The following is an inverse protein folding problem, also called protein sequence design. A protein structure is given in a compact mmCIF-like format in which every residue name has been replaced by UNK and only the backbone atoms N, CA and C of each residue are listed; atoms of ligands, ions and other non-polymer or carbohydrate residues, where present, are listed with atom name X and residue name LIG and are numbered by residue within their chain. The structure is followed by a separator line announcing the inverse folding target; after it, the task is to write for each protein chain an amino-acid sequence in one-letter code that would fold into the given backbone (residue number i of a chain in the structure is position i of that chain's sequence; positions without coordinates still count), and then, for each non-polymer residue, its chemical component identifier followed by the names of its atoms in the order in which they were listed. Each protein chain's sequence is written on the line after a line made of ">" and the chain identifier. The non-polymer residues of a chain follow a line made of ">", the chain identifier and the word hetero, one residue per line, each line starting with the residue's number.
data_IF_007945099572
#
_entry.id   IF_007945099572
#
_cell.length_a   1.000
_cell.length_b   1.000
_cell.length_c   1.000
_cell.angle_alpha   90.00
_cell.angle_beta   90.00
_cell.angle_gamma   90.00
#
_symmetry.space_group_name_H-M   'P 1'
#
loop_
_entity.id
_entity.type
_entity.pdbx_description
1 polymer ?
#
# COMPACT_ATOMS: atom_id res chain seq x y z
N UNK A 1 21.98 -12.18 -1.95
CA UNK A 1 20.85 -11.63 -1.21
C UNK A 1 19.48 -10.65 -1.95
N UNK A 2 20.54 -9.77 -3.15
CA UNK A 2 20.00 -9.03 -3.94
C UNK A 2 18.81 -10.24 -5.00
N UNK A 3 19.37 -10.98 -5.58
CA UNK A 3 18.31 -11.68 -6.28
C UNK A 3 16.81 -12.38 -5.40
N UNK A 4 17.36 -12.43 -4.11
CA UNK A 4 15.95 -12.47 -2.86
C UNK A 4 15.02 -11.29 -3.42
N UNK A 5 15.34 -10.33 -2.84
CA UNK A 5 14.84 -8.81 -2.84
C UNK A 5 14.12 -8.89 -4.38
N UNK A 6 14.72 -8.88 -5.32
CA UNK A 6 14.16 -8.83 -6.34
C UNK A 6 13.02 -9.58 -6.94
N UNK A 7 13.12 -10.66 -6.38
CA UNK A 7 12.27 -11.49 -6.18
C UNK A 7 11.12 -11.34 -5.48
N UNK A 8 11.35 -10.75 -4.37
CA UNK A 8 9.91 -10.54 -3.23
C UNK A 8 9.61 -9.15 -3.83
N UNK A 9 10.13 -8.00 -4.28
CA UNK A 9 9.60 -6.99 -5.42
C UNK A 9 8.84 -7.52 -6.05
N UNK A 10 8.99 -8.14 -6.83
CA UNK A 10 8.39 -8.57 -8.31
C UNK A 10 7.03 -9.55 -8.00
N UNK A 11 6.88 -10.32 -6.68
CA UNK A 11 5.72 -10.90 -6.19
C UNK A 11 4.80 -10.12 -5.75
N UNK A 12 5.66 -9.09 -4.62
CA UNK A 12 4.61 -8.34 -3.86
C UNK A 12 3.91 -7.36 -4.63
N UNK A 13 4.55 -6.83 -5.83
CA UNK A 13 4.13 -5.84 -6.85
C UNK A 13 3.42 -6.77 -7.65
N UNK A 14 3.39 -7.27 -8.32
CA UNK A 14 2.71 -8.22 -9.16
C UNK A 14 1.04 -8.93 -8.39
N UNK A 15 1.02 -9.32 -7.23
CA UNK A 15 0.32 -9.87 -6.42
C UNK A 15 -0.34 -8.41 -6.11
N UNK A 16 0.16 -7.18 -5.66
CA UNK A 16 -0.75 -5.91 -5.58
C UNK A 16 -1.33 -5.46 -6.23
N UNK A 17 -0.94 -5.24 -7.76
CA UNK A 17 -1.42 -4.77 -8.67
C UNK A 17 -2.70 -5.74 -8.89
N UNK A 18 -2.60 -6.89 -8.55
CA UNK A 18 -3.99 -7.78 -9.22
C UNK A 18 -4.67 -7.20 -7.73
N UNK A 19 -4.49 -7.51 -6.62
CA UNK A 19 -5.72 -6.99 -5.85
C UNK A 19 -6.39 -5.63 -5.82
N UNK A 20 -5.36 -4.82 -6.34
CA UNK A 20 -5.11 -2.97 -6.49
C UNK A 20 -6.61 -3.13 -7.69
N UNK A 21 -6.44 -3.52 -8.78
CA UNK A 21 -7.05 -3.16 -9.77
C UNK A 21 -8.02 -4.25 -10.13
N UNK A 22 -8.17 -5.83 -9.59
CA UNK A 22 -9.21 -6.71 -9.85
C UNK A 22 -9.30 -7.47 -8.30
N UNK A 23 -9.63 -6.45 -7.55
CA UNK A 23 -10.26 -7.25 -6.06
C UNK A 23 -11.66 -8.08 -6.25
N UNK A 24 -12.28 -7.50 -7.18
CA UNK A 24 -13.41 -8.93 -7.39
C UNK A 24 -13.11 -10.32 -8.01
N UNK A 25 -12.31 -10.07 -9.25
CA UNK A 25 -11.31 -11.31 -9.60
C UNK A 25 -10.81 -12.16 -8.30
N UNK A 26 -9.89 -11.24 -7.33
CA UNK A 26 -8.97 -12.28 -7.10
C UNK A 26 -10.19 -12.79 -5.66
N UNK A 27 -11.25 -12.26 -5.18
CA UNK A 27 -12.38 -12.78 -4.12
C UNK A 27 -12.76 -14.22 -4.88
N UNK A 28 -13.37 -14.10 -6.46
CA UNK A 28 -14.08 -15.37 -7.09
C UNK A 28 -12.97 -16.46 -7.27
N UNK A 29 -11.58 -16.03 -7.69
CA UNK A 29 -10.47 -16.83 -7.93
C UNK A 29 -10.33 -18.05 -6.61
N UNK A 30 -10.21 -17.15 -5.36
CA UNK A 30 -9.39 -18.00 -4.19
C UNK A 30 -10.78 -17.93 -3.42
N UNK A 31 -12.34 -18.17 -3.84
CA UNK A 31 -13.57 -18.38 -3.72
C UNK A 31 -13.77 -17.95 -2.18
N UNK A 32 -13.48 -17.21 -1.99
CA UNK A 32 -13.67 -15.81 -0.49
C UNK A 32 -14.57 -15.61 -1.16
N UNK A 33 -15.92 -15.62 0.67
CA UNK A 33 -16.95 -14.75 0.35
C UNK A 33 -17.00 -13.42 -0.13
N UNK A 34 -17.91 -13.30 -1.11
CA UNK A 34 -18.29 -11.48 -1.61
C UNK A 34 -18.51 -10.52 -0.27
N UNK A 35 -17.27 -9.79 0.05
CA UNK A 35 -17.46 -9.02 0.53
C UNK A 35 -18.26 -7.51 0.11
N UNK A 36 -19.39 -6.53 0.56
CA UNK A 36 -19.55 -5.89 -0.09
C UNK A 36 -19.16 -4.25 -0.06
N UNK A 37 -17.70 -4.47 0.07
CA UNK A 37 -16.64 -3.50 -0.09
C UNK A 37 -15.16 -4.35 -0.90
N UNK A 38 -14.88 -3.56 -1.68
CA UNK A 38 -13.78 -3.99 -2.23
C UNK A 38 -12.64 -3.00 -1.95
N UNK A 39 -12.77 -2.59 -0.41
CA UNK A 39 -12.09 -2.02 0.42
C UNK A 39 -10.53 -2.43 0.82
N UNK A 40 -11.22 -4.12 1.92
CA UNK A 40 -9.80 -4.76 1.62
C UNK A 40 -8.90 -5.57 1.30
N UNK A 41 -9.47 -5.83 -0.20
CA UNK A 41 -8.42 -5.62 -0.79
C UNK A 41 -7.91 -4.89 -1.80
N UNK A 42 -8.58 -4.08 -2.16
CA UNK A 42 -7.48 -2.81 -2.60
C UNK A 42 -6.38 -2.20 -1.53
N UNK A 43 -7.03 -1.97 -0.15
CA UNK A 43 -5.70 -1.69 0.68
C UNK A 43 -4.57 -2.20 0.93
N UNK A 44 -5.16 -3.96 1.24
CA UNK A 44 -3.94 -4.87 0.93
C UNK A 44 -2.99 -4.77 -0.16
N UNK A 45 -3.67 -4.73 -1.25
CA UNK A 45 -2.83 -4.57 -2.56
C UNK A 45 -2.09 -3.02 -2.63
N UNK A 46 -2.28 -2.15 -1.89
CA UNK A 46 -2.08 -1.01 -2.18
C UNK A 46 -0.47 -1.44 -1.14
N UNK A 47 -0.77 -1.99 0.13
CA UNK A 47 0.24 -2.00 1.26
C UNK A 47 1.48 -3.00 0.37
N UNK A 48 1.23 -4.21 -0.27
CA UNK A 48 1.89 -4.75 -1.14
C UNK A 48 2.58 -4.20 -2.00
N UNK A 49 2.07 -3.22 -2.50
CA UNK A 49 2.67 -2.25 -3.51
C UNK A 49 3.99 -1.68 -2.99
N UNK A 50 3.83 -0.52 -1.43
CA UNK A 50 4.22 0.25 -1.19
C UNK A 50 5.64 -1.19 -0.28
N UNK A 51 5.25 -1.72 0.05
CA UNK A 51 6.40 -3.01 0.22
C UNK A 51 7.19 -3.24 -0.81
N UNK A 52 6.80 -3.29 -1.65
CA UNK A 52 7.89 -4.05 -2.89
C UNK A 52 8.50 -2.87 -3.03
N UNK A 53 8.36 -1.41 -3.28
CA UNK A 53 8.98 -0.11 -3.01
C UNK A 53 9.70 -0.51 -2.54
N UNK A 54 9.21 -0.42 -1.12
CA UNK A 54 10.31 -0.43 -0.09
C UNK A 54 11.76 -1.83 -0.59
N UNK A 55 11.70 -3.04 -0.38
CA UNK A 55 12.18 -3.73 -1.03
C UNK A 55 12.70 -3.46 -2.10
N UNK A 56 12.50 -3.16 -3.32
CA UNK A 56 13.19 -2.43 -4.23
C UNK A 56 14.45 -1.53 -4.16
N UNK A 57 13.91 -0.50 -3.56
CA UNK A 57 14.86 0.89 -2.77
C UNK A 57 15.57 0.17 -1.90
N UNK A 58 15.92 -0.69 -0.95
CA UNK A 58 16.64 -2.08 -0.32
C UNK A 58 17.70 -2.68 -1.33
N UNK A 59 17.22 -2.83 -2.41
CA UNK A 59 17.68 -3.71 -3.35
C UNK A 59 19.10 -2.92 -4.14
N UNK A 60 18.55 -1.59 -4.18
CA UNK A 60 18.99 -0.45 -5.07
C UNK A 60 20.01 0.68 -4.50
N UNK A 61 19.76 0.74 -3.60
CA UNK A 61 20.73 1.80 -2.67
C UNK A 61 22.15 1.24 -1.93
N UNK A 62 23.25 1.47 -1.99
CA UNK A 62 24.82 0.94 -1.47
C UNK A 62 24.02 1.71 -0.30
N UNK A 63 24.50 0.21 1.41
CA UNK A 63 24.08 0.81 2.38
C UNK A 63 22.56 0.64 2.92
N UNK A 64 21.63 0.67 2.17
CA UNK A 64 20.66 0.84 2.69
C UNK A 64 20.33 -0.89 3.49
N UNK A 65 19.82 -1.03 4.47
CA UNK A 65 19.30 -2.45 5.13
C UNK A 65 18.13 -2.45 5.54
N UNK A 66 17.25 -3.55 5.36
CA UNK A 66 16.10 -3.79 5.98
C UNK A 66 15.07 -2.74 5.18
N UNK A 67 13.57 -2.08 5.92
CA UNK A 67 12.85 -0.77 4.97
C UNK A 67 13.47 0.42 5.58
N UNK A 68 14.36 0.86 6.57
CA UNK A 68 14.90 2.24 7.06
C UNK A 68 13.64 3.11 6.80
N UNK A 69 14.35 4.26 7.30
CA UNK A 69 12.94 5.68 6.68
C UNK A 69 12.59 5.46 5.40
N UNK A 70 13.79 5.55 4.05
CA UNK A 70 13.07 5.38 2.70
C UNK A 70 12.00 4.53 2.27
N UNK A 71 12.41 3.20 2.99
CA UNK A 71 10.90 1.81 3.01
C UNK A 71 9.92 2.25 3.51
N UNK A 72 9.70 2.87 4.70
CA UNK A 72 8.83 3.56 5.13
C UNK A 72 8.12 4.64 4.89
N UNK A 73 8.98 5.47 4.41
CA UNK A 73 8.78 6.58 3.11
C UNK A 73 7.56 6.46 2.07
N UNK A 74 7.99 5.02 1.43
CA UNK A 74 7.83 4.52 0.23
C UNK A 74 5.86 3.48 0.59
N UNK A 75 6.09 3.45 1.59
CA UNK A 75 4.66 2.07 2.13
C UNK A 75 3.67 3.14 2.53
N UNK A 76 4.02 3.92 3.68
CA UNK A 76 3.42 5.28 4.09
C UNK A 76 2.15 6.14 3.00
N UNK A 77 3.46 6.31 1.88
CA UNK A 77 2.84 7.42 0.99
C UNK A 77 2.07 6.20 -0.56
N UNK A 78 2.44 5.16 -0.26
CA UNK A 78 1.53 4.42 -1.51
C UNK A 78 0.50 3.71 -0.15
N UNK A 79 0.49 3.97 0.87
CA UNK A 79 -1.02 3.55 1.53
C UNK A 79 -1.77 4.75 1.72
N UNK A 80 -1.01 5.82 1.57
CA UNK A 80 -2.17 7.13 1.42
C UNK A 80 -2.38 7.63 0.17
N UNK A 81 -2.18 7.43 -1.17
CA UNK A 81 -2.15 7.33 -2.28
C UNK A 81 -3.55 6.33 -2.68
N UNK A 82 -3.38 5.19 -2.07
CA UNK A 82 -4.42 3.82 -2.18
C UNK A 82 -5.66 4.40 -1.52
N UNK A 83 -5.50 5.19 -0.31
CA UNK A 83 -6.63 5.55 0.42
C UNK A 83 -7.50 6.76 0.14
N UNK A 84 -6.63 7.65 -0.57
CA UNK A 84 -7.26 8.88 -1.35
C UNK A 84 -7.89 8.66 -1.95
N UNK A 85 -7.30 7.50 -3.79
CA UNK A 85 -7.65 7.19 -4.16
C UNK A 85 -9.32 6.26 -4.02
N UNK A 86 -9.47 5.84 -3.09
CA UNK A 86 -10.63 4.68 -2.60
C UNK A 86 -11.75 5.69 -2.42
N UNK A 87 -11.28 7.28 -1.62
CA UNK A 87 -11.95 7.54 -1.17
C UNK A 87 -12.20 8.82 -2.17
N UNK A 88 -12.00 9.26 -3.21
CA UNK A 88 -12.30 10.04 -4.53
C UNK A 88 -12.84 8.84 -5.59
N UNK A 89 -13.00 7.79 -5.62
CA UNK A 89 -13.94 7.03 -5.85
C UNK A 89 -15.26 6.20 -5.46
N UNK A 90 -15.42 7.18 -4.22
CA UNK A 90 -16.72 6.96 -3.56
C UNK A 90 -16.59 5.27 -3.19
N UNK A 91 -15.15 4.82 -2.84
CA UNK A 91 -15.87 3.28 -2.01
C UNK A 91 -15.36 3.20 -1.03
N UNK A 92 -15.75 1.83 0.07
CA UNK A 92 -14.97 1.64 1.10
C UNK A 92 -15.72 2.52 2.32
N UNK A 93 -16.29 3.70 2.56
CA UNK A 93 -16.72 4.73 3.36
C UNK A 93 -17.68 5.02 3.21
N UNK A 94 -19.65 4.33 3.38
CA UNK A 94 -20.45 4.76 3.21
C UNK A 94 -20.55 6.08 4.57
N UNK A 95 -20.31 5.98 6.00
CA UNK A 95 -20.43 7.01 6.49
C UNK A 95 -20.05 8.02 6.69
N UNK A 96 -20.13 9.23 7.37
CA UNK A 96 -19.67 10.28 7.18
C UNK A 96 -18.15 9.80 8.42
N UNK A 97 -18.42 9.57 9.30
CA UNK A 97 -17.80 9.00 10.46
C UNK A 97 -16.44 8.34 9.73
N UNK A 98 -16.41 7.33 9.01
CA UNK A 98 -15.45 6.80 8.61
C UNK A 98 -14.73 7.01 7.13
N UNK A 99 -15.29 8.39 6.67
CA UNK A 99 -14.77 9.22 5.72
C UNK A 99 -14.08 9.84 6.38
N UNK A 100 -13.85 10.68 7.40
CA UNK A 100 -13.42 11.36 8.30
C UNK A 100 -12.25 10.65 8.91
N UNK A 101 -12.48 9.21 9.38
CA UNK A 101 -11.79 8.47 9.43
C UNK A 101 -10.83 8.16 8.41
N UNK A 102 -10.60 7.84 7.09
CA UNK A 102 -10.14 7.79 6.42
C UNK A 102 -9.19 9.08 6.07
N UNK A 103 -9.47 10.26 5.57
CA UNK A 103 -8.63 11.35 5.78
C UNK A 103 -8.29 11.19 6.64
N UNK A 104 -8.77 11.32 7.77
CA UNK A 104 -7.23 11.66 9.50
C UNK A 104 -6.07 10.37 8.89
N UNK A 105 -6.38 9.07 8.91
CA UNK A 105 -5.46 8.36 8.22
C UNK A 105 -4.33 8.98 7.40
N UNK A 106 -5.08 9.24 5.62
CA UNK A 106 -4.37 9.76 5.10
C UNK A 106 -3.04 10.77 5.45
N UNK A 107 -4.05 11.79 6.30
CA UNK A 107 -3.45 12.79 6.79
C UNK A 107 -2.40 12.36 7.73
N UNK A 108 -2.33 11.50 8.31
CA UNK A 108 -1.21 10.82 9.62
C UNK A 108 -0.20 10.43 8.79
N UNK A 109 -0.41 9.63 7.87
CA UNK A 109 0.56 8.81 6.76
C UNK A 109 1.26 9.77 6.04
N UNK A 110 0.94 10.69 5.44
CA UNK A 110 1.39 11.49 5.14
C UNK A 110 2.49 12.55 5.89
N UNK A 111 2.28 13.34 6.18
CA UNK A 111 2.66 13.61 7.83
C UNK A 111 3.64 13.15 8.47
N UNK A 112 3.66 11.68 8.48
CA UNK A 112 4.61 10.71 8.97
C UNK A 112 5.72 10.68 7.69
N UNK A 113 5.22 10.64 6.75
CA UNK A 113 6.32 10.69 5.58
C UNK A 113 7.24 11.77 5.55
N UNK A 114 6.33 13.17 5.99
CA UNK A 114 7.37 14.61 5.76
C UNK A 114 8.61 14.35 6.75
N UNK A 115 7.87 13.87 7.92
CA UNK A 115 9.23 13.95 9.14
C UNK A 115 10.16 13.30 8.84
N UNK A 116 9.59 11.91 8.39
CA UNK A 116 10.67 10.74 7.82
C UNK A 116 12.18 11.30 6.95
N UNK A 117 11.22 12.07 5.95
CA UNK A 117 11.65 12.81 4.74
C UNK A 117 13.26 13.72 5.63
N UNK A 118 12.16 14.57 6.19
CA UNK A 118 13.07 15.86 6.79
C UNK A 118 14.33 14.96 7.72
N UNK A 119 14.48 13.84 8.75
CA UNK A 119 15.34 13.19 9.18
C UNK A 119 15.82 12.32 8.25
N UNK A 120 15.84 11.96 7.17
CA UNK A 120 16.66 10.77 6.45
C UNK A 120 17.63 11.78 5.83
#
# INVERSE_FOLDING_TARGET
>A
MQQLLILETIIKLACGLVLLAAPSFVIRLFGIAPAEWSFWPRLLGGSLIGIAAATYIEARLPGSKGLGLGGLIAINLTAAAVLFAILVMKGGAPSRRGRAALWLTIGLLVLLSLIEIADA
#
